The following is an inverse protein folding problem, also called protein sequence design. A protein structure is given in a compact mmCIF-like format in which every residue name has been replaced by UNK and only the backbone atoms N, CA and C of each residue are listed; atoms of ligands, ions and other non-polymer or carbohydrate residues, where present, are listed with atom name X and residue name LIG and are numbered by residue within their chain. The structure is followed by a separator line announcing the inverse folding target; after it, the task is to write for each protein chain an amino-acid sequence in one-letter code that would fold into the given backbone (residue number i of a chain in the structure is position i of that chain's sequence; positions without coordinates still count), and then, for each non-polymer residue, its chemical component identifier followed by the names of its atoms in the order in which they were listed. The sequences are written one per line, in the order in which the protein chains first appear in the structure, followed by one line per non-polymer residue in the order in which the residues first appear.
data_IF_635884777466
#
_entry.id   IF_635884777466
#
_cell.length_a   1.000
_cell.length_b   1.000
_cell.length_c   1.000
_cell.angle_alpha   90.00
_cell.angle_beta   90.00
_cell.angle_gamma   90.00
#
_symmetry.space_group_name_H-M   'P 1'
#
loop_
_entity.id
_entity.type
_entity.pdbx_description
1 polymer ?
#
# COMPACT_ATOMS: atom_id res chain seq x y z
N UNK A 1 -0.22 20.60 2.54
CA UNK A 1 0.22 20.91 0.99
C UNK A 1 1.66 21.16 1.08
N UNK A 2 1.92 20.21 -0.08
CA UNK A 2 3.23 20.59 0.27
C UNK A 2 4.26 21.70 -0.03
N UNK A 3 5.32 21.67 0.94
CA UNK A 3 6.21 23.08 1.21
C UNK A 3 6.79 23.78 0.02
N UNK A 4 7.10 23.12 -1.07
CA UNK A 4 7.06 23.60 -2.37
C UNK A 4 6.16 24.11 -3.04
N UNK A 5 4.63 24.32 -2.36
CA UNK A 5 3.63 24.29 -3.23
C UNK A 5 3.24 25.68 -2.64
N UNK A 6 3.31 27.15 -2.97
CA UNK A 6 2.96 28.62 -2.80
C UNK A 6 1.37 28.74 -3.30
N UNK A 7 0.61 28.57 -1.40
CA UNK A 7 -1.12 28.75 -2.00
C UNK A 7 -1.25 29.76 -2.47
N UNK A 8 -1.12 30.93 -2.52
CA UNK A 8 -0.82 32.57 -3.43
C UNK A 8 -1.34 31.77 -4.99
N UNK A 9 -0.38 31.35 -4.87
CA UNK A 9 -0.07 30.82 -6.28
C UNK A 9 -1.18 29.86 -7.32
N UNK A 10 -2.55 28.93 -6.34
CA UNK A 10 -2.82 28.49 -6.90
C UNK A 10 -4.43 29.24 -7.43
N UNK A 11 -4.56 28.87 -8.65
CA UNK A 11 -5.52 29.59 -9.49
C UNK A 11 -7.06 28.48 -9.34
N UNK A 12 -6.66 27.70 -9.44
CA UNK A 12 -7.87 26.30 -9.23
C UNK A 12 -7.50 25.31 -8.95
N UNK A 13 -8.72 24.07 -8.92
CA UNK A 13 -8.59 22.65 -8.51
C UNK A 13 -9.33 22.08 -9.10
N UNK A 14 -8.66 20.97 -9.85
CA UNK A 14 -10.02 19.97 -10.21
C UNK A 14 -9.75 18.81 -9.70
N UNK A 15 -10.68 18.17 -8.96
CA UNK A 15 -10.26 17.01 -8.06
C UNK A 15 -11.96 16.12 -8.40
N UNK A 16 -11.66 14.71 -7.94
CA UNK A 16 -12.56 13.82 -7.55
C UNK A 16 -12.40 13.26 -6.08
N UNK A 17 -11.39 13.48 -5.14
CA UNK A 17 -11.82 13.53 -3.37
C UNK A 17 -12.67 14.35 -2.87
N UNK A 18 -12.78 13.55 -1.81
CA UNK A 18 -13.69 14.50 -0.77
C UNK A 18 -12.52 15.37 -0.26
N UNK A 19 -12.94 16.46 0.21
CA UNK A 19 -12.54 17.71 0.54
C UNK A 19 -12.20 16.98 2.49
N UNK A 20 -10.94 17.22 2.71
CA UNK A 20 -10.90 16.88 4.63
C UNK A 20 -10.74 18.35 5.01
N UNK A 21 -10.33 17.95 6.41
CA UNK A 21 -10.60 19.23 7.58
C UNK A 21 -9.29 19.91 7.49
N UNK A 22 -8.34 20.06 6.72
CA UNK A 22 -6.74 20.66 5.96
C UNK A 22 -6.88 21.23 4.59
N UNK A 23 -8.29 21.26 4.29
CA UNK A 23 -8.62 21.60 2.69
C UNK A 23 -7.84 22.83 2.28
N UNK A 24 -7.30 22.94 1.64
CA UNK A 24 -6.33 24.57 0.66
C UNK A 24 -7.66 25.73 1.05
N UNK A 25 -6.73 26.56 1.94
CA UNK A 25 -7.06 27.62 1.89
C UNK A 25 -6.21 28.82 1.24
N UNK A 26 -7.45 29.61 0.79
CA UNK A 26 -6.69 30.56 -0.38
C UNK A 26 -7.28 32.25 0.01
N UNK A 27 -6.70 33.21 0.23
CA UNK A 27 -7.05 34.44 0.49
C UNK A 27 -7.79 35.45 -1.28
N UNK A 28 -7.85 34.52 -1.71
CA UNK A 28 -8.84 34.88 -3.52
C UNK A 28 -9.55 33.63 -3.67
N UNK A 29 -10.74 34.09 -4.28
CA UNK A 29 -11.34 33.28 -5.20
C UNK A 29 -10.63 32.42 -6.10
N UNK A 30 -10.91 30.94 -6.40
CA UNK A 30 -10.05 30.60 -7.37
C UNK A 30 -11.58 29.34 -7.92
N UNK A 31 -10.85 28.73 -8.68
CA UNK A 31 -11.74 28.15 -9.84
C UNK A 31 -11.70 26.68 -8.86
N UNK A 32 -13.01 26.51 -8.73
CA UNK A 32 -13.23 24.59 -8.43
C UNK A 32 -13.83 23.73 -8.84
N UNK A 33 -13.70 22.93 -9.43
CA UNK A 33 -14.69 21.79 -10.01
C UNK A 33 -14.20 20.53 -9.62
N UNK A 34 -14.63 20.06 -8.16
CA UNK A 34 -14.68 18.62 -7.70
C UNK A 34 -16.01 17.51 -8.32
N UNK A 35 -16.00 16.80 -8.32
CA UNK A 35 -17.42 15.66 -8.42
C UNK A 35 -17.06 14.47 -8.43
N UNK A 36 -18.21 13.84 -8.16
CA UNK A 36 -17.72 12.20 -6.71
C UNK A 36 -17.96 11.32 -8.22
N UNK A 37 -16.91 10.89 -9.04
CA UNK A 37 -16.51 10.66 -10.36
C UNK A 37 -15.28 9.69 -10.15
N UNK A 38 -15.17 8.19 -10.97
CA UNK A 38 -13.69 7.85 -10.93
C UNK A 38 -12.74 8.13 -10.88
N UNK A 39 -12.04 9.29 -12.18
CA UNK A 39 -10.86 10.15 -11.89
C UNK A 39 -11.42 11.59 -12.19
N UNK A 40 -10.20 12.20 -11.72
CA UNK A 40 -10.19 13.78 -12.07
C UNK A 40 -10.03 13.39 -13.68
N UNK A 41 -9.39 12.71 -14.54
CA UNK A 41 -9.31 12.69 -15.52
C UNK A 41 -10.43 12.72 -16.36
N UNK A 42 -11.82 11.98 -16.32
CA UNK A 42 -12.55 11.99 -16.64
C UNK A 42 -13.48 13.72 -16.11
N UNK A 43 -13.57 13.87 -15.09
CA UNK A 43 -13.34 15.46 -15.44
C UNK A 43 -13.10 16.64 -16.43
N UNK A 44 -11.94 16.20 -16.66
CA UNK A 44 -11.15 16.83 -18.06
C UNK A 44 -11.07 16.56 -19.43
N UNK A 45 -11.52 15.33 -19.34
CA UNK A 45 -11.97 15.03 -20.62
C UNK A 45 -13.63 15.33 -21.03
N UNK A 46 -14.46 15.31 -20.41
CA UNK A 46 -15.71 15.87 -20.33
C UNK A 46 -15.54 17.30 -20.58
N UNK A 47 -15.10 18.23 -20.04
CA UNK A 47 -14.63 19.28 -20.18
C UNK A 47 -14.13 19.92 -21.32
N UNK A 48 -13.42 19.28 -22.06
CA UNK A 48 -12.88 18.89 -23.57
C UNK A 48 -14.28 18.77 -24.64
N UNK A 49 -14.86 18.07 -24.63
CA UNK A 49 -16.06 17.70 -24.58
C UNK A 49 -17.29 19.28 -25.02
N UNK A 50 -17.33 19.72 -23.66
CA UNK A 50 -18.38 20.06 -23.11
C UNK A 50 -17.73 21.55 -23.99
N UNK A 51 -16.51 21.88 -23.89
CA UNK A 51 -16.58 23.00 -24.56
C UNK A 51 -16.22 23.04 -26.50
N UNK A 52 -16.64 21.72 -26.97
CA UNK A 52 -16.71 21.55 -27.85
C UNK A 52 -15.08 21.51 -28.32
N UNK A 53 -14.15 21.13 -27.86
CA UNK A 53 -12.86 21.11 -27.98
C UNK A 53 -12.23 19.62 -27.91
N UNK A 54 -11.68 18.96 -28.95
CA UNK A 54 -10.92 17.63 -29.07
C UNK A 54 -9.54 17.75 -28.37
N UNK A 55 -9.20 16.55 -27.48
CA UNK A 55 -8.06 16.72 -26.97
C UNK A 55 -7.56 15.86 -28.24
N UNK A 56 -6.02 16.44 -28.22
CA UNK A 56 -4.86 15.41 -29.28
C UNK A 56 -5.20 14.35 -28.55
N UNK A 57 -4.49 13.40 -29.60
CA UNK A 57 -4.64 11.36 -29.83
C UNK A 57 -3.46 11.26 -28.11
N UNK A 58 -2.26 12.14 -28.13
CA UNK A 58 -1.56 11.90 -26.91
C UNK A 58 -2.11 12.33 -25.71
N UNK A 59 -2.49 12.98 -25.38
CA UNK A 59 -3.64 13.86 -24.05
C UNK A 59 -4.94 12.96 -23.95
N UNK A 60 -5.96 12.56 -25.41
CA UNK A 60 -6.75 11.76 -24.99
C UNK A 60 -6.42 10.30 -24.55
N UNK A 61 -5.05 9.75 -24.88
CA UNK A 61 -4.74 8.18 -24.54
C UNK A 61 -4.00 8.81 -23.26
N UNK A 62 -3.60 9.68 -22.66
CA UNK A 62 -3.10 9.75 -21.49
C UNK A 62 -4.51 9.84 -20.78
N UNK A 63 -5.41 10.43 -20.78
CA UNK A 63 -6.64 10.90 -19.55
C UNK A 63 -7.28 9.21 -20.07
N UNK A 64 -6.74 8.85 -21.24
CA UNK A 64 -7.63 7.26 -20.93
C UNK A 64 -7.10 6.61 -20.02
N UNK A 65 -5.96 6.29 -20.49
CA UNK A 65 -4.70 5.63 -19.10
C UNK A 65 -4.96 5.74 -17.44
N UNK A 66 -4.91 7.15 -17.62
CA UNK A 66 -5.74 7.91 -15.58
C UNK A 66 -6.55 7.10 -15.41
N UNK A 67 -7.65 7.53 -16.46
CA UNK A 67 -9.27 6.98 -16.19
C UNK A 67 -9.12 5.21 -15.86
N UNK A 68 -8.57 4.40 -16.67
CA UNK A 68 -8.26 3.17 -16.07
C UNK A 68 -7.76 2.49 -15.06
N UNK A 69 -6.51 3.49 -15.04
CA UNK A 69 -5.54 3.71 -13.55
C UNK A 69 -6.71 3.73 -12.08
N UNK A 70 -6.75 4.68 -11.97
CA UNK A 70 -8.27 5.49 -11.01
C UNK A 70 -9.26 4.21 -10.67
N UNK A 71 -9.87 3.80 -11.80
CA UNK A 71 -10.87 2.54 -11.69
C UNK A 71 -10.82 1.48 -12.01
N UNK A 72 -9.46 0.95 -11.79
CA UNK A 72 -8.94 -0.39 -12.04
C UNK A 72 -9.24 -1.24 -13.54
N UNK A 73 -9.72 -0.33 -14.23
CA UNK A 73 -9.70 -0.93 -15.47
C UNK A 73 -11.85 -1.31 -15.75
N UNK A 74 -12.02 0.14 -15.12
CA UNK A 74 -13.92 0.10 -14.65
C UNK A 74 -14.34 -0.84 -13.91
N UNK A 75 -13.68 -1.54 -13.07
CA UNK A 75 -14.38 -2.35 -12.13
C UNK A 75 -14.16 -2.05 -10.56
N UNK A 76 -13.36 -1.09 -10.56
CA UNK A 76 -12.81 -0.26 -8.94
C UNK A 76 -14.19 0.30 -8.43
N UNK A 77 -14.82 0.44 -6.88
CA UNK A 77 -15.73 0.84 -6.56
C UNK A 77 -16.27 2.32 -6.70
N UNK A 78 -15.05 3.38 -7.21
CA UNK A 78 -15.17 4.56 -7.52
C UNK A 78 -15.57 4.73 -8.98
N UNK A 79 -16.59 4.07 -9.72
CA UNK A 79 -16.39 3.66 -11.36
C UNK A 79 -17.57 4.42 -11.01
N UNK A 80 -17.86 5.31 -12.45
CA UNK A 80 -19.11 5.76 -12.42
C UNK A 80 -19.37 5.99 -14.03
N UNK A 81 -20.36 5.70 -14.88
CA UNK A 81 -21.57 5.97 -16.16
C UNK A 81 -20.53 6.70 -16.72
N UNK A 82 -19.77 7.57 -16.11
CA UNK A 82 -19.22 9.18 -17.15
C UNK A 82 -17.90 8.78 -16.76
N UNK A 83 -17.14 7.91 -16.10
CA UNK A 83 -15.78 7.37 -16.82
C UNK A 83 -16.08 6.14 -18.02
N UNK A 84 -17.38 5.41 -17.87
CA UNK A 84 -17.25 4.33 -19.18
C UNK A 84 -17.76 5.26 -20.46
N UNK A 85 -18.14 6.15 -20.14
CA UNK A 85 -18.87 7.20 -21.27
C UNK A 85 -17.61 7.39 -21.66
N UNK A 86 -16.45 8.43 -20.99
CA UNK A 86 -15.29 8.84 -21.30
C UNK A 86 -14.05 8.04 -21.78
N UNK A 87 -14.29 6.31 -21.29
CA UNK A 87 -13.39 5.78 -21.58
C UNK A 87 -13.95 5.54 -23.26
N UNK A 88 -14.64 5.07 -23.75
CA UNK A 88 -15.07 5.07 -24.67
C UNK A 88 -15.18 5.87 -25.79
N UNK A 89 -15.09 7.22 -25.37
CA UNK A 89 -14.85 8.24 -26.53
C UNK A 89 -13.60 8.92 -26.81
N UNK A 90 -12.50 8.42 -25.73
CA UNK A 90 -11.21 8.38 -25.74
C UNK A 90 -10.40 7.38 -26.32
N UNK A 91 -10.96 6.38 -26.16
CA UNK A 91 -10.46 5.29 -27.16
C UNK A 91 -10.50 5.38 -28.69
N UNK A 92 -11.60 6.07 -28.89
CA UNK A 92 -11.86 6.32 -30.42
C UNK A 92 -10.96 7.93 -30.89
N UNK A 93 -10.23 8.08 -29.77
CA UNK A 93 -9.98 9.67 -30.16
C UNK A 93 -8.16 9.29 -30.34
N UNK A 94 -8.15 8.22 -29.41
CA UNK A 94 -6.14 7.44 -29.10
C UNK A 94 -5.97 6.91 -30.03
N UNK A 95 -7.48 6.34 -30.48
CA UNK A 95 -6.71 5.02 -31.76
C UNK A 95 -6.34 3.85 -30.88
N UNK A 96 -7.00 3.90 -29.81
CA UNK A 96 -6.83 2.06 -29.15
C UNK A 96 -7.63 1.67 -29.27
N UNK A 97 -8.07 -0.31 -30.29
CA UNK A 97 -8.93 -0.69 -30.41
C UNK A 97 -8.91 -1.75 -29.09
N UNK A 98 -8.11 -2.22 -28.37
CA UNK A 98 -8.18 -2.92 -26.97
C UNK A 98 -7.61 -2.54 -25.95
N UNK A 99 -8.76 -2.28 -25.65
CA UNK A 99 -8.67 -1.62 -23.78
C UNK A 99 -8.82 -2.40 -23.33
N UNK A 100 -8.55 -3.40 -23.16
CA UNK A 100 -8.83 -4.62 -22.00
C UNK A 100 -7.29 -4.85 -21.89
N UNK A 101 -6.54 -5.31 -23.48
CA UNK A 101 -5.12 -5.49 -23.84
C UNK A 101 -3.96 -4.19 -22.94
N UNK A 102 -4.89 -2.95 -23.11
CA UNK A 102 -3.63 -1.88 -22.60
C UNK A 102 -3.61 -1.85 -21.29
N UNK A 103 -4.85 -1.86 -20.84
CA UNK A 103 -4.96 -1.96 -19.12
C UNK A 103 -4.21 -3.19 -18.87
N UNK A 104 -4.21 -4.33 -19.19
CA UNK A 104 -3.42 -5.48 -19.13
C UNK A 104 -1.97 -5.11 -19.04
N UNK A 105 -1.10 -4.77 -19.85
CA UNK A 105 -0.47 -4.13 -20.46
C UNK A 105 0.56 -2.74 -18.96
N UNK A 106 -0.92 -1.81 -19.23
CA UNK A 106 -0.51 -0.79 -17.72
C UNK A 106 -0.47 -1.29 -16.71
N UNK A 107 -1.05 -2.15 -16.26
CA UNK A 107 -1.06 -2.80 -14.91
C UNK A 107 0.22 -3.63 -14.40
N UNK A 108 1.10 -4.64 -15.24
CA UNK A 108 1.92 -5.34 -15.65
C UNK A 108 3.11 -4.25 -15.57
N UNK A 109 3.26 -3.18 -16.17
CA UNK A 109 3.80 -2.04 -15.97
C UNK A 109 4.14 -1.87 -14.76
N UNK A 110 3.29 -1.17 -14.08
CA UNK A 110 3.10 -0.76 -12.70
C UNK A 110 3.71 -2.07 -11.60
N UNK A 111 3.25 -2.93 -11.91
CA UNK A 111 3.62 -4.43 -10.99
C UNK A 111 4.94 -4.31 -11.10
N UNK A 112 6.05 -4.62 -12.40
CA UNK A 112 7.11 -4.42 -12.73
C UNK A 112 7.98 -3.85 -12.32
N UNK A 113 7.13 -2.64 -12.19
CA UNK A 113 8.12 -1.22 -11.14
C UNK A 113 7.51 -1.33 -9.64
N UNK A 114 7.09 -1.66 -9.19
CA UNK A 114 7.01 -2.64 -7.36
C UNK A 114 8.15 -3.41 -7.67
N UNK A 115 8.17 -4.32 -8.64
CA UNK A 115 9.15 -5.69 -8.30
C UNK A 115 10.21 -4.81 -7.94
N UNK A 116 10.71 -3.83 -8.82
CA UNK A 116 11.84 -3.06 -8.49
C UNK A 116 12.19 -2.16 -7.99
N UNK A 117 11.21 -1.54 -6.88
CA UNK A 117 11.22 -0.90 -5.18
C UNK A 117 11.92 -1.45 -4.05
N UNK A 118 12.36 -0.68 -3.87
CA UNK A 118 13.58 -1.93 -2.63
C UNK A 118 12.32 -1.81 -1.31
N UNK A 119 12.73 -2.54 -0.72
CA UNK A 119 11.94 -2.93 0.29
C UNK A 119 11.45 -1.40 1.66
N UNK A 120 12.21 -0.48 1.54
CA UNK A 120 12.67 0.56 2.15
C UNK A 120 11.27 1.79 1.30
N UNK A 121 11.01 1.35 -0.30
CA UNK A 121 10.30 1.93 -1.10
C UNK A 121 9.06 1.67 -0.87
N UNK A 122 8.83 0.54 -0.57
CA UNK A 122 7.36 -0.94 -0.82
C UNK A 122 6.62 -0.70 0.48
N UNK A 123 7.92 -0.17 1.86
CA UNK A 123 7.26 -0.05 3.07
C UNK A 123 6.60 1.77 3.54
N UNK A 124 7.69 2.56 2.60
CA UNK A 124 7.56 3.93 2.93
C UNK A 124 6.24 4.42 1.83
N UNK A 125 6.05 3.89 0.66
CA UNK A 125 5.12 4.86 -0.32
C UNK A 125 4.46 5.10 -0.21
N UNK A 126 3.62 4.34 -0.08
CA UNK A 126 1.89 5.25 0.77
C UNK A 126 1.48 4.95 2.09
N UNK A 127 2.57 4.84 2.80
CA UNK A 127 2.41 4.81 4.02
C UNK A 127 1.84 6.11 4.90
N UNK A 128 0.79 5.75 5.42
CA UNK A 128 -0.19 7.17 6.23
C UNK A 128 0.02 6.56 8.12
N UNK A 129 0.19 7.81 9.16
CA UNK A 129 0.20 7.62 10.52
C UNK A 129 -0.98 8.12 10.81
N UNK A 130 -1.10 7.11 11.87
CA UNK A 130 -2.83 7.74 12.80
C UNK A 130 -2.49 7.53 13.86
N UNK A 131 -2.62 8.64 14.78
CA UNK A 131 -2.36 8.74 16.16
C UNK A 131 -3.87 8.37 17.16
N UNK A 132 -3.56 7.17 18.01
CA UNK A 132 -4.59 6.82 19.01
C UNK A 132 -4.52 7.55 20.30
N UNK A 133 -5.19 7.68 21.13
CA UNK A 133 -5.48 7.93 22.16
C UNK A 133 -6.21 7.63 23.32
N UNK A 134 -6.41 6.50 24.17
CA UNK A 134 -7.68 5.78 24.70
C UNK A 134 -6.98 5.55 26.22
N UNK A 135 -7.70 4.77 27.18
CA UNK A 135 -7.23 4.17 28.38
C UNK A 135 -6.46 2.54 27.97
N UNK A 136 -6.46 2.31 27.23
CA UNK A 136 -6.18 1.03 26.62
C UNK A 136 -4.46 1.37 25.85
N UNK A 137 -4.37 2.28 24.95
CA UNK A 137 -3.32 2.56 24.11
C UNK A 137 -2.86 4.07 23.86
N UNK A 138 -2.37 4.59 23.83
CA UNK A 138 -1.58 5.87 23.54
C UNK A 138 -0.38 5.27 22.70
N UNK A 139 -0.54 5.83 21.28
CA UNK A 139 0.39 5.65 20.25
C UNK A 139 0.15 5.87 19.00
N UNK A 140 1.00 5.97 17.86
CA UNK A 140 1.00 5.84 16.67
C UNK A 140 0.90 4.42 16.20
N UNK A 141 -0.24 4.24 14.66
CA UNK A 141 -0.18 3.08 14.34
C UNK A 141 0.26 3.37 12.55
N UNK A 142 1.11 3.03 12.02
CA UNK A 142 1.14 3.08 10.65
C UNK A 142 0.60 2.44 9.78
N UNK A 143 0.61 2.97 8.51
CA UNK A 143 -0.49 2.21 7.36
C UNK A 143 0.49 2.21 6.05
N UNK A 144 0.99 1.17 5.58
CA UNK A 144 1.27 1.32 4.45
C UNK A 144 0.48 0.25 3.71
N UNK A 145 0.12 0.99 2.16
CA UNK A 145 -0.67 -0.34 1.40
C UNK A 145 0.49 -0.31 -0.35
N UNK A 146 0.10 -1.61 -0.80
CA UNK A 146 1.05 -1.46 -2.05
C UNK A 146 0.05 -2.44 -2.94
N UNK A 147 -0.42 -1.31 -4.02
CA UNK A 147 -1.53 -2.27 -5.06
C UNK A 147 -0.70 -2.53 -6.30
N UNK A 148 -1.00 -3.79 -6.37
CA UNK A 148 -0.31 -4.74 -7.15
C UNK A 148 -1.61 -5.56 -7.97
N UNK A 149 -1.40 -5.93 -9.38
CA UNK A 149 -2.21 -7.24 -10.15
C UNK A 149 -1.44 -8.11 -10.00
N UNK A 150 -0.16 -8.45 -9.30
CA UNK A 150 0.54 -9.36 -9.14
C UNK A 150 1.12 -9.95 -7.49
N UNK A 151 0.46 -9.81 -6.73
CA UNK A 151 0.81 -10.09 -5.29
C UNK A 151 1.98 -11.05 -4.85
N UNK A 152 2.12 -11.77 -5.48
CA UNK A 152 2.98 -12.78 -5.11
C UNK A 152 4.03 -12.15 -5.35
N UNK A 153 4.91 -11.34 -6.50
CA UNK A 153 5.60 -10.50 -6.68
C UNK A 153 6.44 -9.86 -5.23
N UNK A 154 5.34 -9.06 -4.51
CA UNK A 154 5.54 -8.34 -3.49
C UNK A 154 5.70 -9.62 -1.87
N UNK A 155 4.61 -10.65 -2.13
CA UNK A 155 5.12 -11.80 -0.18
C UNK A 155 6.07 -11.91 -0.94
N UNK A 156 6.78 -13.13 -2.12
CA UNK A 156 7.88 -13.63 -2.00
C UNK A 156 9.08 -12.53 -1.62
N UNK A 157 9.45 -11.27 -1.42
CA UNK A 157 9.87 -10.73 -0.41
C UNK A 157 9.67 -10.39 1.00
N UNK A 158 8.89 -11.20 1.43
CA UNK A 158 8.85 -11.46 2.86
C UNK A 158 10.47 -11.45 3.56
N UNK A 159 11.30 -12.38 2.98
CA UNK A 159 12.55 -12.07 4.06
C UNK A 159 13.34 -10.99 4.22
N UNK A 160 13.02 -9.57 3.37
CA UNK A 160 13.79 -8.41 2.93
C UNK A 160 12.73 -7.43 3.51
N UNK A 161 11.04 -7.10 3.68
CA UNK A 161 10.48 -6.53 3.82
C UNK A 161 10.00 -6.61 5.54
N UNK A 162 9.77 -7.57 5.75
CA UNK A 162 9.83 -7.63 7.85
C UNK A 162 11.39 -6.96 8.34
N UNK A 163 12.67 -7.34 7.76
CA UNK A 163 13.44 -6.64 9.11
C UNK A 163 13.26 -5.11 8.07
N UNK A 164 12.84 -4.63 7.10
CA UNK A 164 12.81 -3.43 6.92
C UNK A 164 11.15 -2.88 7.25
N UNK A 165 10.08 -3.29 7.46
CA UNK A 165 9.81 -2.67 8.14
C UNK A 165 9.45 -2.36 10.03
N UNK A 166 10.34 -3.30 10.27
CA UNK A 166 10.76 -3.07 11.67
C UNK A 166 12.04 -2.00 12.04
N UNK A 167 12.68 -1.72 10.92
CA UNK A 167 13.35 -0.50 11.15
C UNK A 167 12.63 1.00 10.80
N UNK A 168 11.36 0.71 9.83
CA UNK A 168 11.14 1.76 9.80
C UNK A 168 10.12 1.94 10.43
N UNK A 169 9.19 1.15 11.34
CA UNK A 169 8.85 1.50 12.62
C UNK A 169 9.71 2.04 13.62
N UNK A 170 10.96 1.48 13.83
CA UNK A 170 11.91 2.05 14.69
C UNK A 170 11.91 3.93 14.35
N UNK A 171 12.45 3.82 12.71
CA UNK A 171 12.74 5.26 12.25
C UNK A 171 11.77 6.39 12.98
N UNK A 172 10.90 5.88 12.30
CA UNK A 172 9.18 6.70 12.71
C UNK A 172 8.11 6.72 13.86
N UNK A 173 9.33 6.18 15.31
CA UNK A 173 9.11 6.09 16.83
C UNK A 173 7.20 5.39 16.83
N UNK A 174 7.14 4.60 15.69
CA UNK A 174 5.58 3.86 15.73
C UNK A 174 5.79 3.21 16.60
N UNK A 175 4.30 2.98 17.25
CA UNK A 175 4.02 1.68 18.13
C UNK A 175 3.98 0.19 17.22
N UNK A 176 2.85 0.58 16.24
CA UNK A 176 2.63 -0.89 15.35
C UNK A 176 2.85 -0.16 13.94
N UNK A 177 3.40 -1.08 13.13
CA UNK A 177 3.42 -0.95 11.54
C UNK A 177 2.72 -2.33 10.61
N UNK A 178 1.69 -1.42 10.15
CA UNK A 178 1.39 -2.60 8.90
C UNK A 178 2.16 -2.31 7.81
N UNK A 179 1.60 -3.34 6.92
CA UNK A 179 2.02 -3.21 5.32
C UNK A 179 1.17 -4.35 4.27
N UNK A 180 -0.08 -3.49 3.78
CA UNK A 180 -1.40 -4.19 3.14
C UNK A 180 -0.92 -4.30 1.40
N UNK A 181 -0.53 -5.63 1.17
CA UNK A 181 -0.40 -6.25 -0.63
C UNK A 181 -2.09 -6.30 -0.99
N UNK A 182 -2.35 -5.45 -1.98
CA UNK A 182 -3.64 -5.73 -2.39
C UNK A 182 -3.57 -6.15 -3.91
N UNK A 183 -4.21 -6.83 -4.02
CA UNK A 183 -4.23 -7.49 -5.53
C UNK A 183 -5.40 -6.83 -6.03
N UNK A 184 -5.16 -5.55 -6.83
CA UNK A 184 -6.59 -5.06 -7.24
C UNK A 184 -7.37 -5.67 -8.60
N UNK A 185 -7.06 -6.54 -9.35
CA UNK A 185 -7.26 -7.78 -10.05
C UNK A 185 -8.43 -8.69 -9.62
N UNK A 186 -8.02 -9.32 -8.42
CA UNK A 186 -8.80 -10.17 -7.37
C UNK A 186 -9.22 -9.77 -6.56
N UNK A 187 -9.28 -8.15 -6.04
CA UNK A 187 -10.09 -7.89 -4.74
C UNK A 187 -9.07 -8.33 -3.93
N UNK A 188 -8.17 -9.19 -3.45
CA UNK A 188 -7.65 -9.51 -2.21
C UNK A 188 -6.68 -8.35 -1.40
N UNK A 189 -7.17 -8.41 -0.37
CA UNK A 189 -5.85 -8.00 1.02
C UNK A 189 -5.17 -9.21 1.41
N UNK A 190 -3.82 -9.05 1.59
CA UNK A 190 -3.16 -9.63 2.34
C UNK A 190 -2.00 -8.49 3.15
N UNK A 191 -2.15 -8.92 4.66
CA UNK A 191 -1.72 -8.17 5.58
C UNK A 191 0.14 -8.39 6.01
N UNK A 192 1.05 -8.14 5.70
CA UNK A 192 2.37 -8.18 6.45
C UNK A 192 2.17 -8.21 7.66
N UNK A 193 2.59 -8.89 9.25
CA UNK A 193 3.06 -8.41 10.10
C UNK A 193 4.51 -8.68 10.83
N UNK A 194 4.84 -7.44 11.33
CA UNK A 194 6.26 -7.51 11.67
C UNK A 194 6.46 -7.62 12.65
N UNK A 195 5.56 -7.81 13.85
CA UNK A 195 6.11 -7.96 15.53
C UNK A 195 4.80 -8.57 15.96
N UNK A 196 4.66 -8.58 17.19
CA UNK A 196 3.58 -9.08 18.01
C UNK A 196 2.70 -7.92 18.86
N UNK A 197 3.05 -7.21 18.54
CA UNK A 197 1.77 -5.84 18.64
C UNK A 197 1.10 -5.80 17.48
N UNK A 198 1.83 -5.87 16.63
CA UNK A 198 0.80 -5.57 14.92
C UNK A 198 0.17 -7.59 15.36
N UNK A 199 0.81 -8.38 15.42
CA UNK A 199 -0.32 -9.66 15.27
C UNK A 199 -1.46 -9.38 16.18
N UNK A 200 -1.12 -9.02 17.45
CA UNK A 200 -2.23 -8.85 18.49
C UNK A 200 -3.10 -8.16 17.96
N UNK A 201 -3.00 -7.11 17.48
CA UNK A 201 -3.75 -5.32 16.55
C UNK A 201 -4.67 -6.09 15.40
N UNK A 202 -4.29 -7.01 14.54
CA UNK A 202 -4.21 -7.97 13.77
C UNK A 202 -5.61 -8.97 13.76
N UNK A 203 -5.15 -9.69 14.99
CA UNK A 203 -6.19 -10.96 15.51
C UNK A 203 -7.90 -9.76 16.29
N UNK A 204 -7.31 -8.50 16.71
CA UNK A 204 -8.28 -7.92 17.41
C UNK A 204 -9.15 -6.89 16.78
N UNK A 205 -8.48 -6.86 15.23
CA UNK A 205 -9.12 -6.21 14.06
C UNK A 205 -9.75 -6.58 13.27
N UNK A 206 -9.21 -8.02 12.81
CA UNK A 206 -9.44 -8.69 11.38
C UNK A 206 -9.94 -10.37 11.81
N UNK A 207 -9.69 -11.06 12.84
CA UNK A 207 -9.62 -12.36 13.31
C UNK A 207 -11.04 -12.89 12.98
N UNK A 208 -12.07 -12.54 12.58
CA UNK A 208 -13.48 -13.12 12.16
C UNK A 208 -13.20 -13.21 11.06
N UNK A 209 -12.47 -14.57 10.30
CA UNK A 209 -12.80 -14.47 8.69
C UNK A 209 -11.37 -14.56 8.21
N UNK A 210 -10.50 -13.77 8.87
CA UNK A 210 -9.05 -13.85 8.25
C UNK A 210 -7.98 -15.25 9.05
N UNK A 211 -7.58 -15.85 7.44
CA UNK A 211 -6.88 -16.77 7.54
C UNK A 211 -5.06 -16.36 8.08
N UNK A 212 -4.67 -16.86 9.14
CA UNK A 212 -3.36 -16.37 9.74
C UNK A 212 -2.19 -17.68 8.83
N UNK A 213 -1.15 -17.56 8.17
CA UNK A 213 -0.03 -18.34 8.27
C UNK A 213 0.62 -18.87 9.22
N UNK A 214 1.22 -20.19 9.12
CA UNK A 214 1.82 -20.74 10.64
C UNK A 214 2.95 -19.60 11.10
N UNK A 215 4.00 -19.08 10.65
CA UNK A 215 4.81 -18.22 11.34
C UNK A 215 3.83 -16.72 11.49
N UNK A 216 2.38 -16.85 11.42
CA UNK A 216 1.75 -15.34 12.03
C UNK A 216 2.28 -13.95 11.16
N UNK A 217 3.28 -14.12 10.31
CA UNK A 217 3.33 -12.91 9.35
C UNK A 217 2.55 -12.40 8.40
N UNK A 218 1.86 -13.54 8.16
CA UNK A 218 0.93 -12.61 7.14
C UNK A 218 -0.46 -13.65 7.51
N UNK A 219 -1.65 -12.53 7.24
CA UNK A 219 -3.03 -12.50 7.09
C UNK A 219 -3.51 -12.52 6.17
N UNK A 220 -4.35 -13.18 5.64
CA UNK A 220 -5.26 -13.38 4.48
C UNK A 220 -6.43 -12.27 4.55
N UNK A 221 -6.68 -11.18 4.57
CA UNK A 221 -8.45 -10.13 4.72
C UNK A 221 -9.10 -10.35 3.62
N UNK A 222 -8.74 -11.48 3.26
CA UNK A 222 -10.05 -11.43 1.77
C UNK A 222 -10.14 -10.07 0.97
N UNK A 223 -11.70 -9.70 0.96
CA UNK A 223 -12.32 -9.03 -0.16
C UNK A 223 -11.77 -7.00 0.21
N UNK A 224 -11.17 -7.17 1.58
CA UNK A 224 -10.77 -6.10 2.50
C UNK A 224 -9.93 -5.25 1.22
N UNK A 225 -9.97 -4.26 0.66
CA UNK A 225 -9.00 -3.62 -0.13
C UNK A 225 -8.43 -2.38 0.12
N UNK A 226 -9.34 -1.63 1.19
CA UNK A 226 -9.26 -0.45 0.92
C UNK A 226 -8.89 -0.02 2.52
N UNK A 227 -8.03 0.94 2.49
CA UNK A 227 -7.58 1.16 3.83
C UNK A 227 -8.34 2.20 4.61
N UNK A 228 -8.82 2.83 3.97
CA UNK A 228 -10.48 3.98 4.57
C UNK A 228 -11.56 3.54 5.02
N UNK A 229 -11.69 2.67 4.42
CA UNK A 229 -13.59 1.88 4.49
C UNK A 229 -13.15 0.45 5.24
N UNK A 230 -11.96 -0.30 4.83
CA UNK A 230 -12.02 -1.76 5.20
C UNK A 230 -11.23 -1.95 6.22
N UNK A 231 -9.67 -1.24 6.41
CA UNK A 231 -8.64 -1.31 7.24
C UNK A 231 -8.91 -0.51 8.40
N UNK A 232 -8.94 1.16 8.48
CA UNK A 232 -8.35 2.04 10.11
C UNK A 232 -10.07 1.67 10.67
N UNK A 233 -10.97 1.62 10.25
CA UNK A 233 -12.31 1.79 10.90
C UNK A 233 -12.01 0.35 11.64
N UNK A 234 -11.72 -0.54 11.32
CA UNK A 234 -11.44 -1.82 12.52
C UNK A 234 -10.25 -1.63 13.19
N UNK A 235 -9.12 -1.59 12.55
CA UNK A 235 -8.18 -1.37 13.37
C UNK A 235 -8.54 -0.16 14.86
N UNK A 236 -9.15 1.06 14.46
CA UNK A 236 -9.98 1.97 15.62
C UNK A 236 -11.09 1.34 16.43
N UNK A 237 -11.90 0.63 15.86
CA UNK A 237 -12.67 -0.10 16.33
C UNK A 237 -12.00 -1.08 17.63
N UNK A 238 -10.97 -2.09 17.05
CA UNK A 238 -10.52 -2.76 18.49
C UNK A 238 -9.53 -2.16 19.55
N UNK A 239 -9.10 -0.84 18.62
CA UNK A 239 -8.22 -0.29 20.09
C UNK A 239 -9.68 0.97 21.04
N UNK A 240 -10.38 1.09 20.39
CA UNK A 240 -11.85 1.61 20.90
C UNK A 240 -12.03 0.58 21.87
N UNK A 241 -12.28 -0.56 21.25
CA UNK A 241 -13.23 -1.72 22.16
C UNK A 241 -12.21 -2.40 23.59
N UNK A 242 -10.81 -1.48 23.96
CA UNK A 242 -10.39 -2.34 24.89
C UNK A 242 -9.12 -3.08 24.53
N UNK A 243 -8.68 -3.00 22.94
CA UNK A 243 -7.43 -3.68 22.62
C UNK A 243 -6.22 -3.01 23.25
N UNK A 244 -5.46 -3.86 24.34
CA UNK A 244 -4.14 -3.49 25.38
C UNK A 244 -2.92 -3.41 24.54
N UNK A 245 -1.94 -3.01 24.07
CA UNK A 245 -0.57 -3.32 23.54
C UNK A 245 0.07 -4.56 24.25
N UNK A 246 0.26 -5.42 23.54
CA UNK A 246 1.26 -6.79 24.72
C UNK A 246 2.26 -5.95 25.11
N UNK A 247 2.80 -6.67 26.17
CA UNK A 247 3.69 -6.12 26.84
C UNK A 247 5.17 -6.40 26.09
N UNK A 248 5.95 -5.31 26.23
CA UNK A 248 7.12 -5.72 25.20
C UNK A 248 8.17 -7.42 25.67
N UNK A 249 7.89 -8.21 25.12
CA UNK A 249 8.69 -9.70 25.11
C UNK A 249 9.97 -9.71 24.48
N UNK A 250 11.07 -8.47 24.83
CA UNK A 250 12.31 -8.60 24.19
C UNK A 250 12.68 -8.20 22.77
N UNK A 251 13.63 -7.71 22.92
CA UNK A 251 14.55 -7.52 21.64
C UNK A 251 13.71 -8.11 20.43
N UNK A 252 13.63 -7.13 19.46
CA UNK A 252 13.23 -8.08 18.26
C UNK A 252 14.12 -8.97 17.77
N UNK A 253 13.88 -10.19 17.18
CA UNK A 253 15.29 -10.94 16.22
C UNK A 253 15.99 -10.29 15.46
N UNK A 254 15.55 -9.11 14.64
CA UNK A 254 16.25 -8.08 13.74
C UNK A 254 17.63 -7.62 14.99
N UNK A 255 18.98 -8.23 14.67
CA UNK A 255 20.00 -7.30 15.37
C UNK A 255 19.83 -5.94 14.48
N UNK A 256 19.41 -4.74 15.47
CA UNK A 256 19.32 -3.28 14.80
C UNK A 256 20.58 -3.07 15.31
N UNK A 257 21.95 -3.02 15.39
CA UNK A 257 23.27 -3.10 15.20
C UNK A 257 23.98 -3.03 14.42
N UNK A 258 23.25 -4.03 13.33
CA UNK A 258 23.28 -4.56 12.04
C UNK A 258 22.33 -3.77 11.08
N UNK A 259 21.45 -2.68 11.30
CA UNK A 259 20.85 -1.77 10.39
C UNK A 259 22.34 -0.69 9.54
N UNK A 260 21.82 -1.09 8.24
CA UNK A 260 22.92 -0.62 7.29
C UNK A 260 22.21 0.86 7.58
N UNK A 261 23.44 1.42 6.45
CA UNK A 261 23.17 3.16 6.07
C UNK A 261 22.27 3.27 5.29
N UNK A 262 20.95 4.11 4.53
CA UNK A 262 20.63 4.27 3.95
C UNK A 262 20.75 5.00 2.99
N UNK A 263 21.48 4.44 2.09
CA UNK A 263 21.86 5.28 0.61
C UNK A 263 21.28 5.02 -0.61
N UNK A 264 21.25 6.62 -1.06
CA UNK A 264 20.47 6.55 -2.66
C UNK A 264 21.81 5.74 -3.30
N UNK A 265 21.91 5.36 -4.79
CA UNK A 265 22.59 5.59 -5.71
C UNK A 265 22.59 6.41 -6.48
N UNK A 266 23.59 7.55 -6.59
CA UNK A 266 23.65 8.73 -7.71
C UNK A 266 23.48 8.45 -9.10
N UNK A 267 23.56 7.18 -9.60
CA UNK A 267 23.38 6.98 -10.86
C UNK A 267 21.89 6.41 -11.59
N UNK A 268 21.25 5.99 -10.30
CA UNK A 268 19.90 5.18 -10.20
C UNK A 268 19.24 6.66 -10.52
N UNK A 269 18.81 5.95 -12.11
CA UNK A 269 17.62 7.39 -12.04
C UNK A 269 15.90 7.60 -11.55
N UNK A 270 16.08 6.36 -10.72
CA UNK A 270 14.42 6.27 -9.66
C UNK A 270 15.40 6.47 -8.26
N UNK A 271 16.45 6.74 -7.71
CA UNK A 271 16.52 7.39 -6.37
C UNK A 271 16.29 6.38 -5.46
N UNK A 272 16.59 4.76 -5.71
CA UNK A 272 16.06 3.39 -4.77
C UNK A 272 16.81 4.21 -3.70
N UNK A 273 16.20 3.90 -2.91
CA UNK A 273 16.68 3.84 -1.59
C UNK A 273 17.02 2.53 -1.21
N UNK A 274 18.58 2.07 -0.85
CA UNK A 274 18.96 0.60 -0.76
C UNK A 274 19.66 1.07 1.09
N UNK A 275 19.06 0.09 1.69
CA UNK A 275 19.74 -0.17 3.00
C UNK A 275 21.85 -0.61 2.56
N UNK A 276 22.59 0.14 2.81
CA UNK A 276 23.73 -1.11 2.28
C UNK A 276 24.54 -1.35 3.82
N UNK A 277 25.06 -2.59 3.47
CA UNK A 277 25.91 -3.06 4.89
C UNK A 277 24.96 -3.91 6.18
N UNK A 278 23.60 -3.87 5.68
CA UNK A 278 22.56 -4.21 6.42
C UNK A 278 22.71 -6.09 6.82
N UNK A 279 23.00 -6.25 7.58
CA UNK A 279 23.27 -8.18 7.99
C UNK A 279 21.74 -8.69 7.82
N UNK A 280 21.16 -7.81 8.03
CA UNK A 280 19.19 -8.34 8.43
C UNK A 280 18.91 -9.39 6.65
N UNK A 281 19.64 -9.50 5.67
CA UNK A 281 19.48 -10.09 4.46
C UNK A 281 20.47 -10.91 4.60
N UNK A 282 21.75 -11.56 5.35
CA UNK A 282 22.25 -12.46 5.15
C UNK A 282 21.70 -13.84 5.78
N UNK A 283 21.26 -13.01 7.71
CA UNK A 283 20.44 -14.16 8.35
C UNK A 283 18.90 -14.45 8.15
N UNK A 284 18.72 -15.65 7.45
CA UNK A 284 16.97 -16.73 7.51
C UNK A 284 17.06 -16.11 8.94
N UNK A 285 15.50 -15.24 9.39
CA UNK A 285 15.46 -15.59 10.36
C UNK A 285 14.75 -16.95 10.79
N UNK A 286 15.44 -17.32 12.06
CA UNK A 286 14.48 -18.22 13.02
C UNK A 286 13.84 -17.62 13.53
N UNK A 287 12.40 -18.10 13.55
CA UNK A 287 11.29 -18.15 14.09
C UNK A 287 11.38 -18.04 15.49
N UNK A 288 10.89 -16.82 15.67
CA UNK A 288 10.84 -16.82 17.68
C UNK A 288 9.56 -17.49 18.09
N UNK A 289 8.95 -17.90 17.49
CA UNK A 289 7.72 -18.94 18.10
C UNK A 289 7.80 -20.51 17.81
N UNK A 290 8.45 -21.15 18.48
CA UNK A 290 8.39 -22.66 18.89
C UNK A 290 8.49 -22.61 20.40
N UNK A 291 7.87 -22.37 21.83
CA UNK A 291 7.26 -23.65 22.51
C UNK A 291 7.32 -24.89 22.38
N UNK A 292 7.92 -25.83 21.36
CA UNK A 292 8.24 -27.09 21.28
C UNK A 292 9.24 -28.08 21.53
N UNK A 293 8.90 -28.93 22.87
CA UNK A 293 9.55 -29.79 23.28
C UNK A 293 10.54 -30.62 22.25
N UNK A 294 11.69 -30.83 22.57
CA UNK A 294 12.73 -31.69 21.59
C UNK A 294 11.88 -33.07 21.98
N UNK A 295 11.71 -33.75 21.17
CA UNK A 295 11.19 -35.37 21.20
C UNK A 295 12.99 -35.32 20.60
N UNK A 296 13.91 -36.20 21.38
CA UNK A 296 14.98 -36.99 21.23
C UNK A 296 14.89 -38.48 20.22
N UNK A 297 14.74 -38.27 19.01
CA UNK A 297 15.15 -39.80 18.27
C UNK A 297 16.45 -40.34 18.55
N UNK A 298 16.48 -41.99 18.98
CA UNK A 298 17.27 -42.52 19.26
C UNK A 298 18.31 -42.88 17.69
N UNK A 299 19.24 -43.34 18.04
CA UNK A 299 20.13 -43.72 17.07
C UNK A 299 19.94 -44.90 15.91
N UNK A 300 18.44 -45.28 16.26
CA UNK A 300 18.48 -46.22 15.72
C UNK A 300 17.56 -46.56 14.06
N UNK A 301 17.47 -45.42 13.36
CA UNK A 301 16.76 -45.28 12.42
C UNK A 301 17.12 -44.75 11.26
N UNK A 302 18.44 -44.20 11.20
CA UNK A 302 19.84 -44.25 10.03
C UNK A 302 20.35 -45.36 9.33
N UNK A 303 19.05 -46.21 9.21
CA UNK A 303 19.91 -47.36 8.18
C UNK A 303 18.58 -47.85 7.25
N UNK A 304 17.85 -47.19 6.94
CA UNK A 304 17.29 -47.11 5.02
C UNK A 304 17.42 -46.38 4.30
N UNK A 305 18.60 -46.01 3.27
CA UNK A 305 18.46 -46.12 1.89
C UNK A 305 19.90 -46.40 1.45
N UNK A 306 20.39 -47.59 1.09
CA UNK A 306 21.29 -47.49 0.08
C UNK A 306 21.05 -48.15 -0.90
#
# INVERSE_FOLDING_TARGET
MNPSINPDSVVGVIDHHALQSKTIVTDRPIYIDIRPWGSMSTIVAHTYLTHGRRPSTSVAGMLLCAILSDTLNLQGPTTTEWDRMMVAVLADLSGVDDIQFLASQQFKAKSRELAGLSAHGLVNGDQKEFSFENEGFRGDVGFAVVETTDDAVIIDRLQELLPEMVACKKERNLDVLFLAVVNIVQLKGTLVICGPSELSLAKAAFGEGAKLNDSGTIMDLGNRVSRKKDYIPEITRAIKSGWVKPPYRGPSVVDMSQLGTLEVDPLDPFQKVVRKGSVLLEKGVTSPISGGKRVEMTEEEKKVDA
#
